data_IF_957299893469
#
_entry.id   IF_957299893469
#
_cell.length_a   1.000
_cell.length_b   1.000
_cell.length_c   1.000
_cell.angle_alpha   90.00
_cell.angle_beta   90.00
_cell.angle_gamma   90.00
#
_symmetry.space_group_name_H-M   'P 1'
#
loop_
_entity.id
_entity.type
_entity.pdbx_description
1 polymer ?
#
# COMPACT_ATOMS: atom_id res chain seq x y z
N UNK A 1 17.44 -16.46 3.61
CA UNK A 1 16.35 -17.00 4.31
C UNK A 1 15.41 -16.02 3.45
N UNK A 2 15.09 -15.52 2.51
CA UNK A 2 13.94 -14.65 1.80
C UNK A 2 12.57 -15.49 1.47
N UNK A 3 12.62 -16.45 1.33
CA UNK A 3 11.43 -17.00 1.56
C UNK A 3 10.33 -17.05 2.32
N UNK A 4 10.19 -16.79 3.49
CA UNK A 4 9.56 -17.09 4.80
C UNK A 4 8.39 -15.74 4.75
N UNK A 5 9.06 -14.82 4.15
CA UNK A 5 8.10 -13.61 4.20
C UNK A 5 7.06 -13.85 3.04
N UNK A 6 7.14 -13.77 1.93
CA UNK A 6 5.91 -13.85 1.08
C UNK A 6 4.93 -15.05 1.02
N UNK A 7 5.57 -16.27 1.57
CA UNK A 7 5.11 -17.65 1.95
C UNK A 7 3.79 -17.12 3.23
N UNK A 8 4.48 -16.89 4.32
CA UNK A 8 3.53 -16.47 4.87
C UNK A 8 2.56 -15.42 4.91
N UNK A 9 2.94 -14.13 4.24
CA UNK A 9 2.07 -13.47 3.97
C UNK A 9 0.78 -13.95 3.03
N UNK A 10 1.05 -14.51 1.97
CA UNK A 10 0.34 -15.33 1.20
C UNK A 10 -0.61 -16.62 1.72
N UNK A 11 -0.12 -17.12 3.02
CA UNK A 11 -0.61 -17.79 3.64
C UNK A 11 -2.22 -17.25 4.51
N UNK A 12 -1.81 -15.86 5.20
CA UNK A 12 -2.27 -14.86 5.91
C UNK A 12 -3.35 -14.37 5.10
N UNK A 13 -2.84 -14.32 3.70
CA UNK A 13 -3.88 -13.37 3.14
C UNK A 13 -5.06 -14.75 2.39
N UNK A 14 -4.57 -15.77 2.33
CA UNK A 14 -5.84 -17.46 2.20
C UNK A 14 -6.23 -17.84 3.38
N UNK A 15 -5.86 -16.85 4.85
CA UNK A 15 -6.59 -17.29 5.71
C UNK A 15 -7.35 -15.94 5.80
N UNK A 16 -8.69 -16.96 6.32
CA UNK A 16 -9.91 -16.15 6.51
C UNK A 16 -9.79 -14.85 7.95
N UNK A 17 -8.44 -14.80 8.52
CA UNK A 17 -8.41 -14.62 9.57
C UNK A 17 -8.93 -13.35 9.61
N UNK A 18 -9.41 -12.23 10.43
CA UNK A 18 -9.70 -10.73 10.43
C UNK A 18 -8.24 -10.23 11.01
N UNK A 19 -7.63 -9.48 9.87
CA UNK A 19 -6.90 -8.75 10.76
C UNK A 19 -6.79 -7.00 11.03
N UNK A 20 -6.41 -6.95 12.46
CA UNK A 20 -7.01 -5.53 13.01
C UNK A 20 -6.02 -4.98 12.10
N UNK A 21 -6.60 -3.74 11.83
CA UNK A 21 -5.98 -1.80 10.95
C UNK A 21 -4.19 -1.52 11.81
N UNK A 22 -4.52 -2.28 12.94
CA UNK A 22 -2.95 -1.54 13.35
C UNK A 22 -2.14 -2.60 12.88
N UNK A 23 -2.21 -3.99 13.10
CA UNK A 23 -2.07 -5.24 12.65
C UNK A 23 -0.78 -4.74 11.00
N UNK A 24 -1.95 -4.27 9.94
CA UNK A 24 -1.80 -4.50 8.85
C UNK A 24 -0.85 -2.92 8.54
N UNK A 25 -1.12 -1.43 9.31
CA UNK A 25 -0.57 -0.24 9.43
C UNK A 25 1.33 -0.84 10.23
N UNK A 26 1.39 -2.06 11.09
CA UNK A 26 2.73 -1.91 11.36
C UNK A 26 3.15 -2.89 10.38
N UNK A 27 2.84 -3.72 9.71
CA UNK A 27 3.33 -4.85 8.54
C UNK A 27 3.54 -3.76 7.89
N UNK A 28 2.68 -2.99 6.92
CA UNK A 28 3.48 -2.12 5.95
C UNK A 28 4.46 -1.48 6.57
N UNK A 29 4.67 -0.90 7.22
CA UNK A 29 6.25 -0.32 8.06
C UNK A 29 6.83 -0.75 8.17
N UNK A 30 7.43 -2.03 8.74
CA UNK A 30 8.28 -2.92 8.81
C UNK A 30 8.44 -3.45 7.27
N UNK A 31 7.70 -3.52 6.11
CA UNK A 31 7.88 -3.98 4.95
C UNK A 31 8.46 -2.69 4.44
N UNK A 32 7.86 -1.58 4.41
CA UNK A 32 8.83 -0.24 3.48
C UNK A 32 10.33 -0.56 4.19
N UNK A 33 10.39 -0.54 5.71
CA UNK A 33 11.23 -0.32 6.11
C UNK A 33 12.63 -1.45 5.45
N UNK A 34 12.14 -2.62 5.36
CA UNK A 34 12.68 -4.07 4.22
C UNK A 34 12.66 -3.37 3.16
N UNK A 35 12.28 -2.25 2.26
CA UNK A 35 12.03 -2.03 0.92
C UNK A 35 11.48 -3.10 0.35
N UNK A 36 10.41 -3.99 0.87
CA UNK A 36 9.81 -4.64 0.09
C UNK A 36 8.40 -4.47 -0.15
N UNK A 37 8.44 -3.46 -1.05
CA UNK A 37 7.47 -2.78 -1.82
C UNK A 37 6.32 -3.86 -2.44
N UNK A 38 6.38 -4.80 -2.87
CA UNK A 38 5.60 -5.67 -3.59
C UNK A 38 4.52 -6.12 -2.65
N UNK A 39 5.07 -7.03 -1.63
CA UNK A 39 4.33 -7.95 -0.50
C UNK A 39 3.44 -6.18 0.52
N UNK A 40 3.86 -5.28 0.78
CA UNK A 40 3.27 -4.21 0.81
C UNK A 40 1.67 -3.84 0.14
N UNK A 41 1.98 -3.74 -1.11
CA UNK A 41 1.23 -3.61 -2.07
C UNK A 41 0.38 -4.31 -1.66
N UNK A 42 0.48 -5.74 -2.03
CA UNK A 42 -0.46 -7.35 -2.53
C UNK A 42 -1.09 -6.97 -0.88
N UNK A 43 -0.81 -6.72 0.41
CA UNK A 43 -1.32 -6.56 2.02
C UNK A 43 -2.40 -5.55 1.67
N UNK A 44 -2.19 -4.40 1.14
CA UNK A 44 -3.00 -3.49 1.29
C UNK A 44 -3.88 -3.32 0.54
N UNK A 45 -3.80 -3.84 -0.97
CA UNK A 45 -4.76 -3.89 -1.76
C UNK A 45 -6.19 -5.17 -0.89
N UNK A 46 -5.52 -6.60 -0.83
CA UNK A 46 -6.07 -7.74 -0.43
C UNK A 46 -7.15 -6.91 1.46
N UNK A 47 -6.33 -6.16 2.15
CA UNK A 47 -7.26 -5.71 2.90
C UNK A 47 -8.53 -4.79 2.70
N UNK A 48 -8.00 -3.84 1.49
CA UNK A 48 -9.29 -3.02 0.69
C UNK A 48 -10.02 -3.77 0.35
N UNK A 49 -9.77 -4.93 -0.33
CA UNK A 49 -10.39 -5.93 -1.04
C UNK A 49 -11.43 -6.85 0.46
N UNK A 50 -11.47 -7.08 1.40
CA UNK A 50 -12.11 -7.38 3.16
C UNK A 50 -12.28 -6.37 3.51
N UNK A 51 -12.91 -4.94 2.86
CA UNK A 51 -13.66 -3.83 3.67
C UNK A 51 -13.08 -3.27 4.25
N UNK A 52 -11.41 -3.03 4.61
CA UNK A 52 -10.80 -2.53 5.32
C UNK A 52 -10.76 -0.71 4.72
N UNK A 53 -11.30 0.06 4.89
CA UNK A 53 -11.55 1.43 4.55
C UNK A 53 -10.20 1.83 5.12
N UNK A 54 -9.52 2.12 3.76
CA UNK A 54 -7.90 2.75 3.89
C UNK A 54 -8.28 4.45 4.27
N UNK A 55 -7.43 4.90 5.44
CA UNK A 55 -7.95 6.59 4.87
C UNK A 55 -6.97 6.77 4.03
N UNK A 56 -7.05 8.28 4.02
CA UNK A 56 -6.02 9.06 3.14
C UNK A 56 -4.58 8.96 3.52
N UNK A 57 -4.35 8.81 4.51
CA UNK A 57 -2.77 8.27 4.79
C UNK A 57 -2.44 7.07 4.61
N UNK A 58 -3.47 6.46 4.56
CA UNK A 58 -3.08 5.13 4.27
C UNK A 58 -3.22 4.71 2.79
N UNK A 59 -4.00 5.38 2.07
CA UNK A 59 -3.90 6.04 -0.03
C UNK A 59 -2.56 6.66 0.06
N UNK A 60 -1.69 7.69 0.68
CA UNK A 60 -0.88 8.39 0.83
C UNK A 60 0.32 6.96 0.57
N UNK A 61 0.48 6.31 1.69
CA UNK A 61 1.55 5.27 1.52
C UNK A 61 1.09 4.91 0.53
N UNK A 62 0.26 3.84 0.05
CA UNK A 62 -0.38 3.32 -0.88
C UNK A 62 0.49 3.61 -1.89
N UNK A 63 -0.06 4.87 -2.26
CA UNK A 63 0.50 5.41 -3.83
C UNK A 63 2.47 5.53 -3.34
N UNK A 64 3.21 6.01 -2.58
CA UNK A 64 4.31 5.55 -2.31
C UNK A 64 4.90 4.51 -2.70
N UNK A 65 4.32 3.47 -2.28
CA UNK A 65 4.55 1.20 -2.10
C UNK A 65 4.42 1.55 -3.98
N UNK A 66 3.15 1.51 -4.84
CA UNK A 66 2.85 1.36 -6.03
C UNK A 66 4.22 2.13 -6.56
N UNK A 67 4.37 3.67 -6.34
CA UNK A 67 5.07 4.06 -7.33
C UNK A 67 6.36 3.42 -7.33
N UNK A 68 7.31 3.16 -6.07
CA UNK A 68 8.32 2.42 -6.09
C UNK A 68 8.57 1.04 -6.47
N UNK A 69 7.17 -0.05 -6.80
CA UNK A 69 7.28 -1.19 -7.11
C UNK A 69 7.01 -1.28 -8.73
N UNK A 70 6.26 -0.48 -8.86
CA UNK A 70 5.79 -0.42 -10.17
C UNK A 70 5.56 0.77 -11.51
N UNK A 71 6.34 1.93 -10.60
CA UNK A 71 6.82 3.26 -11.37
C UNK A 71 5.70 4.23 -11.35
N UNK A 72 6.22 5.49 -11.75
CA UNK A 72 5.12 7.05 -11.66
C UNK A 72 3.43 6.51 -12.23
N UNK A 73 3.89 5.85 -13.57
CA UNK A 73 2.90 5.77 -14.40
C UNK A 73 1.91 4.99 -13.50
N UNK A 74 1.48 4.37 -13.12
CA UNK A 74 0.88 2.72 -11.90
C UNK A 74 0.60 3.80 -11.13
N UNK A 75 1.27 4.47 -10.20
CA UNK A 75 0.91 5.74 -9.53
C UNK A 75 -0.10 6.39 -9.54
N UNK A 76 0.06 7.31 -10.64
CA UNK A 76 -0.25 8.34 -11.39
C UNK A 76 -2.38 7.45 -11.75
N UNK A 77 -1.61 6.35 -12.13
CA UNK A 77 -3.32 5.72 -12.52
C UNK A 77 -3.79 5.68 -11.35
N UNK A 78 -3.49 4.84 -10.42
CA UNK A 78 -4.36 4.82 -9.03
C UNK A 78 -4.76 5.89 -8.27
N UNK A 79 -4.05 6.90 -8.37
CA UNK A 79 -4.61 8.41 -7.88
C UNK A 79 -5.61 8.90 -8.92
N UNK A 80 -5.78 8.71 -10.35
CA UNK A 80 -6.96 9.02 -11.12
C UNK A 80 -7.80 8.22 -10.39
N UNK A 81 -7.78 7.15 -10.36
CA UNK A 81 -9.16 6.12 -10.29
C UNK A 81 -9.79 6.44 -8.40
N UNK A 82 -9.17 7.13 -7.82
CA UNK A 82 -9.26 7.51 -6.13
C UNK A 82 -10.56 8.15 -6.49
N UNK A 83 -11.49 8.21 -5.41
CA UNK A 83 -12.81 8.76 -5.31
C UNK A 83 -12.32 10.58 -4.95
N UNK A 84 -12.99 11.51 -5.33
CA UNK A 84 -12.37 13.19 -4.84
C UNK A 84 -12.55 13.45 -3.81
N UNK A 85 -13.08 12.46 -2.88
CA UNK A 85 -13.44 12.87 -1.66
C UNK A 85 -11.54 12.00 -0.70
N UNK A 86 -10.94 11.41 -1.36
CA UNK A 86 -9.52 11.05 -0.72
C UNK A 86 -8.90 11.60 -1.54
N UNK A 87 -9.20 12.53 -2.56
CA UNK A 87 -8.27 13.10 -3.59
C UNK A 87 -7.79 14.98 -2.36
N UNK A 88 -6.91 14.89 -1.09
CA UNK A 88 -6.98 15.90 -0.43
C UNK A 88 -5.27 16.21 -0.88
N UNK A 89 -4.77 16.83 0.33
CA UNK A 89 -3.52 17.66 -0.05
C UNK A 89 -2.23 16.31 -0.02
N UNK A 90 -2.49 16.02 0.58
CA UNK A 90 -1.79 14.48 1.42
C UNK A 90 -1.77 13.68 0.12
N UNK A 91 -2.62 13.17 -0.26
CA UNK A 91 -2.51 12.25 -1.81
C UNK A 91 -2.05 13.22 -2.29
N UNK A 92 -2.22 14.08 -3.14
CA UNK A 92 -1.44 15.53 -4.05
C UNK A 92 0.25 15.52 -3.32
N UNK A 93 0.53 15.62 -1.79
CA UNK A 93 1.74 16.10 -1.66
C UNK A 93 2.47 14.60 -2.02
N UNK A 94 1.64 12.81 -1.81
CA UNK A 94 2.46 11.90 -2.02
C UNK A 94 2.73 11.82 -4.16
N UNK A 95 2.17 12.48 -4.30
CA UNK A 95 1.83 12.12 -6.11
C UNK A 95 2.88 13.30 -6.31
N UNK A 96 3.42 14.39 -5.50
CA UNK A 96 4.34 14.95 -6.16
C UNK A 96 5.78 14.61 -5.46
N UNK A 97 5.96 13.96 -4.15
CA UNK A 97 7.03 13.77 -3.85
C UNK A 97 7.26 12.43 -4.71
N UNK A 98 6.33 11.70 -5.39
CA UNK A 98 6.67 10.46 -6.54
C UNK A 98 7.68 11.34 -7.73
N UNK A 99 6.55 12.20 -8.06
CA UNK A 99 7.23 13.03 -9.28
C UNK A 99 8.62 13.75 -9.53
N UNK A 100 8.78 13.90 -8.03
CA UNK A 100 9.53 14.67 -7.59
C UNK A 100 11.23 14.42 -7.61
N UNK A 101 10.87 12.91 -7.90
CA UNK A 101 12.16 12.35 -6.95
C UNK A 101 12.75 11.31 -8.76
N UNK A 102 12.35 11.80 -9.69
CA UNK A 102 13.21 11.69 -11.06
C UNK A 102 13.94 12.55 -11.06
#
# INVERSE_FOLDING_TARGET
MVQSVRGNLNQFLKSHKSAYKWEVGHTLKMLRGRRLYGPAVKLSETMEKRGMNKTVSDQAIHLDLVAKSSGITAAEAYFVSLPESSKTHLTYGALLIVTAKT
#
